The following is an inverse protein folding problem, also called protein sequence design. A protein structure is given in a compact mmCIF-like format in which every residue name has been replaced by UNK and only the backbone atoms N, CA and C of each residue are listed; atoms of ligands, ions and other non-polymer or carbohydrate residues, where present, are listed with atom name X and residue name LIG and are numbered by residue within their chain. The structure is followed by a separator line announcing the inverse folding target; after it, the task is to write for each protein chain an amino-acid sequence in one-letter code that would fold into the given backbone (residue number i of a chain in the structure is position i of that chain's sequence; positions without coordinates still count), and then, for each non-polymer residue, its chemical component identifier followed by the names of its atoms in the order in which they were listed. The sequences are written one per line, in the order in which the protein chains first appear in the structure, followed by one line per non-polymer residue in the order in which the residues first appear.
data_IF_834931333960
#
_entry.id   IF_834931333960
#
_cell.length_a   1.000
_cell.length_b   1.000
_cell.length_c   1.000
_cell.angle_alpha   90.00
_cell.angle_beta   90.00
_cell.angle_gamma   90.00
#
_symmetry.space_group_name_H-M   'P 1'
#
loop_
_entity.id
_entity.type
_entity.pdbx_description
1 polymer ?
#
# COMPACT_ATOMS: atom_id res chain seq x y z
N UNK A 1 -6.95 -7.25 29.81
CA UNK A 1 -7.25 -8.60 29.72
C UNK A 1 -6.63 -9.07 28.43
N UNK A 2 -5.11 -9.32 28.61
CA UNK A 2 -4.46 -10.11 27.77
C UNK A 2 -4.72 -11.13 26.93
N UNK A 3 -4.91 -10.88 26.00
CA UNK A 3 -5.08 -12.58 24.98
C UNK A 3 -3.92 -13.53 25.20
N UNK A 4 -4.45 -14.10 25.25
CA UNK A 4 -3.49 -15.58 25.46
C UNK A 4 -2.83 -15.98 24.45
N UNK A 5 -1.93 -16.20 23.52
CA UNK A 5 -1.70 -16.94 22.86
C UNK A 5 -1.07 -18.40 23.67
N UNK A 6 -1.81 -19.63 22.89
CA UNK A 6 -1.20 -20.83 23.54
C UNK A 6 -0.02 -21.34 22.22
N UNK A 7 1.22 -21.09 22.70
CA UNK A 7 2.07 -21.90 21.56
C UNK A 7 2.61 -23.34 22.31
N UNK A 8 2.19 -24.32 21.21
CA UNK A 8 2.81 -25.43 21.30
C UNK A 8 4.22 -25.32 20.95
N UNK A 9 4.48 -25.94 22.11
CA UNK A 9 6.09 -26.25 21.86
C UNK A 9 6.25 -28.01 21.33
N UNK A 10 7.07 -27.88 20.36
CA UNK A 10 7.32 -29.40 19.90
C UNK A 10 9.21 -28.85 20.36
N UNK A 11 9.16 -30.08 20.82
CA UNK A 11 10.99 -30.61 21.22
C UNK A 11 11.10 -31.46 20.37
N UNK A 12 12.15 -31.59 19.74
CA UNK A 12 12.72 -32.52 18.86
C UNK A 12 13.53 -33.85 19.78
N UNK A 13 13.19 -35.18 18.74
CA UNK A 13 13.70 -36.23 19.21
C UNK A 13 15.19 -36.40 18.83
N UNK A 14 16.11 -36.64 19.93
CA UNK A 14 17.07 -37.37 19.45
C UNK A 14 17.41 -38.62 18.80
N UNK A 15 18.50 -38.92 18.26
CA UNK A 15 19.41 -39.80 17.79
C UNK A 15 19.48 -40.27 16.17
N UNK A 16 20.93 -40.49 15.63
CA UNK A 16 21.15 -41.55 15.14
C UNK A 16 22.78 -40.84 13.84
N UNK A 17 23.49 -41.29 14.85
CA UNK A 17 24.98 -41.61 14.92
C UNK A 17 25.26 -42.34 14.00
N UNK A 18 25.84 -42.70 12.58
CA UNK A 18 26.55 -43.39 11.80
C UNK A 18 27.44 -42.77 11.05
N UNK A 19 28.86 -43.37 11.82
CA UNK A 19 29.99 -43.84 11.46
C UNK A 19 30.34 -44.46 9.95
N UNK A 20 31.03 -43.54 8.78
CA UNK A 20 31.74 -43.90 7.82
C UNK A 20 33.01 -43.87 8.15
N UNK A 21 33.91 -44.26 8.07
CA UNK A 21 35.49 -44.61 7.63
C UNK A 21 36.06 -43.68 6.64
N UNK A 22 37.28 -43.09 6.85
CA UNK A 22 37.88 -42.44 6.06
C UNK A 22 39.09 -43.47 4.82
N UNK A 23 38.69 -42.68 3.71
CA UNK A 23 39.86 -43.22 2.43
C UNK A 23 40.53 -42.35 1.79
N UNK A 24 41.65 -42.10 2.62
CA UNK A 24 42.55 -40.91 1.97
C UNK A 24 43.17 -40.79 0.59
N UNK A 25 43.60 -39.36 -0.03
CA UNK A 25 43.41 -39.04 -1.07
C UNK A 25 43.90 -37.46 -1.64
N UNK A 26 45.63 -37.30 -1.32
CA UNK A 26 46.13 -36.11 -1.25
C UNK A 26 45.58 -35.33 -2.22
N UNK A 27 45.00 -33.98 -2.27
CA UNK A 27 45.11 -32.85 -3.32
C UNK A 27 44.96 -31.57 -2.29
N UNK A 28 46.00 -30.75 -3.15
CA UNK A 28 46.34 -29.60 -2.58
C UNK A 28 44.64 -28.37 -2.63
N UNK A 29 44.14 -28.16 -1.56
CA UNK A 29 43.22 -27.37 -2.27
C UNK A 29 43.77 -26.08 -1.73
N UNK A 30 43.44 -25.13 -2.82
CA UNK A 30 43.57 -23.65 -2.60
C UNK A 30 42.34 -23.59 -1.74
N UNK A 31 42.51 -23.16 -0.21
CA UNK A 31 41.35 -23.06 0.55
C UNK A 31 40.53 -21.23 0.03
N UNK A 32 39.93 -21.33 -1.09
CA UNK A 32 39.05 -20.09 -0.88
C UNK A 32 38.06 -19.86 0.52
N UNK A 33 38.74 -19.23 1.04
CA UNK A 33 37.98 -18.59 2.02
C UNK A 33 36.47 -17.96 1.89
N UNK A 34 35.79 -18.43 2.82
CA UNK A 34 34.45 -17.98 1.83
C UNK A 34 34.35 -16.74 2.32
N UNK A 35 34.41 -16.08 1.04
CA UNK A 35 33.36 -14.42 1.38
C UNK A 35 32.57 -14.08 2.18
N UNK A 36 32.64 -13.89 3.60
CA UNK A 36 32.28 -13.45 4.32
C UNK A 36 31.34 -11.78 3.99
N UNK A 37 30.80 -11.56 3.00
CA UNK A 37 30.31 -10.79 2.91
C UNK A 37 29.12 -9.79 4.04
N UNK A 38 29.59 -9.83 5.10
CA UNK A 38 28.30 -8.93 6.07
C UNK A 38 27.92 -8.23 5.49
N UNK A 39 26.72 -8.43 4.92
CA UNK A 39 25.99 -6.96 4.13
C UNK A 39 25.61 -6.07 5.12
N UNK A 40 26.80 -5.37 5.58
CA UNK A 40 27.02 -4.42 6.71
C UNK A 40 25.70 -3.50 6.25
N UNK A 41 24.96 -3.11 7.46
CA UNK A 41 23.76 -1.81 7.48
C UNK A 41 24.43 -0.63 7.36
N UNK A 42 23.00 0.57 6.72
CA UNK A 42 23.83 1.93 6.68
C UNK A 42 22.74 2.59 7.17
N UNK A 43 22.88 3.78 7.44
CA UNK A 43 21.84 5.17 7.94
C UNK A 43 21.43 5.97 6.59
N UNK A 44 19.89 5.68 6.86
CA UNK A 44 19.50 6.34 5.50
C UNK A 44 18.82 8.04 6.26
N UNK A 45 18.64 8.85 5.79
CA UNK A 45 18.06 9.98 6.43
C UNK A 45 16.62 9.47 5.51
N UNK A 46 15.41 9.54 6.13
CA UNK A 46 13.88 8.91 5.70
C UNK A 46 13.22 10.42 5.59
N UNK A 47 12.33 10.33 4.35
CA UNK A 47 11.64 11.79 4.46
C UNK A 47 10.19 11.67 3.92
N UNK A 48 9.50 12.71 4.76
CA UNK A 48 7.74 12.36 4.27
C UNK A 48 7.56 11.64 2.72
N UNK A 49 6.70 10.85 2.52
CA UNK A 49 6.24 10.20 1.04
C UNK A 49 5.72 11.32 0.59
N UNK A 50 6.13 12.17 -0.09
CA UNK A 50 4.95 13.51 -0.54
C UNK A 50 3.78 13.06 -1.54
N UNK A 51 3.67 11.97 -1.65
CA UNK A 51 2.68 11.41 -2.83
C UNK A 51 1.48 10.21 -1.62
N UNK A 52 1.81 10.41 -0.32
CA UNK A 52 0.89 10.06 0.41
C UNK A 52 -0.40 10.71 0.31
N UNK A 53 -1.54 9.88 -0.05
CA UNK A 53 -2.76 10.24 0.36
C UNK A 53 -3.85 10.24 1.19
N UNK A 54 -3.78 9.07 1.67
CA UNK A 54 -4.70 8.45 2.89
C UNK A 54 -4.00 7.93 3.97
N UNK A 55 -4.62 6.93 4.88
CA UNK A 55 -4.04 6.65 6.06
C UNK A 55 -3.61 7.19 7.17
N UNK A 56 -3.25 6.53 8.34
CA UNK A 56 -3.26 8.00 9.36
C UNK A 56 -1.65 7.49 10.48
N UNK A 57 -0.77 6.33 9.66
CA UNK A 57 0.36 6.31 9.98
C UNK A 57 1.13 7.34 8.94
N UNK A 58 2.75 7.58 9.33
CA UNK A 58 3.81 8.36 8.36
C UNK A 58 4.14 6.92 7.40
N UNK A 59 4.40 7.46 6.02
CA UNK A 59 4.72 6.49 5.24
C UNK A 59 6.13 7.35 5.09
N UNK A 60 7.05 6.92 5.08
CA UNK A 60 8.55 7.30 4.62
C UNK A 60 9.12 7.08 3.47
N UNK A 61 9.98 8.02 2.89
CA UNK A 61 10.57 7.57 1.51
C UNK A 61 12.26 7.02 2.26
N UNK A 62 12.39 5.78 2.00
CA UNK A 62 13.66 5.36 1.96
C UNK A 62 14.98 6.15 1.19
N UNK A 63 14.37 5.56 0.29
CA UNK A 63 15.04 6.03 -1.36
C UNK A 63 14.35 6.26 -2.75
N UNK A 64 14.32 5.98 -3.59
CA UNK A 64 13.74 6.51 -4.90
C UNK A 64 12.76 5.75 -5.07
N UNK A 65 13.21 4.31 -4.85
CA UNK A 65 12.45 3.25 -5.22
C UNK A 65 11.46 2.67 -3.79
N UNK A 66 12.17 2.99 -2.89
CA UNK A 66 11.55 2.33 -1.44
C UNK A 66 10.90 3.35 -0.51
N UNK A 67 9.72 3.03 -0.06
CA UNK A 67 9.43 3.67 0.86
C UNK A 67 9.07 2.33 2.61
N UNK A 68 8.47 2.90 3.43
CA UNK A 68 8.63 2.31 4.83
C UNK A 68 7.44 2.54 5.44
N UNK A 69 6.46 2.20 5.92
CA UNK A 69 5.83 2.26 6.96
C UNK A 69 5.50 1.67 8.41
N UNK A 70 5.17 2.26 9.68
CA UNK A 70 5.15 1.67 10.74
C UNK A 70 4.58 -0.08 10.95
N UNK A 71 4.80 -0.80 11.26
CA UNK A 71 4.88 -2.21 11.24
C UNK A 71 3.36 -2.86 12.02
N UNK A 72 2.52 -3.00 11.61
CA UNK A 72 1.68 -3.84 12.69
C UNK A 72 1.57 -5.21 12.54
N UNK A 73 1.52 -6.41 13.49
CA UNK A 73 1.44 -7.56 13.33
C UNK A 73 0.90 -8.29 12.30
N UNK A 74 -0.93 -7.74 12.22
CA UNK A 74 -1.28 -8.53 11.40
C UNK A 74 -1.02 -8.19 9.66
N UNK A 75 -0.77 -6.93 9.69
CA UNK A 75 0.05 -6.90 8.14
C UNK A 75 1.91 -7.56 7.96
N UNK A 76 2.33 -7.51 9.02
CA UNK A 76 3.26 -7.97 8.94
C UNK A 76 3.05 -9.74 8.38
N UNK A 77 2.57 -10.33 9.64
CA UNK A 77 2.05 -11.33 8.85
C UNK A 77 1.35 -11.97 7.76
N UNK A 78 0.40 -11.19 7.34
CA UNK A 78 0.05 -11.11 5.81
C UNK A 78 1.22 -10.75 4.77
N UNK A 79 2.11 -9.91 4.89
CA UNK A 79 3.23 -9.90 4.14
C UNK A 79 4.20 -10.78 3.97
N UNK A 80 4.17 -11.51 5.11
CA UNK A 80 5.17 -12.75 5.01
C UNK A 80 4.57 -14.56 4.44
N UNK A 81 3.26 -14.04 4.67
CA UNK A 81 2.62 -15.68 4.12
C UNK A 81 1.15 -14.75 2.96
N UNK A 82 1.36 -14.32 2.05
CA UNK A 82 0.82 -13.67 1.16
C UNK A 82 0.50 -14.85 0.43
N UNK A 83 -0.85 -15.18 0.09
CA UNK A 83 -1.48 -16.36 -0.56
C UNK A 83 -0.53 -16.13 -2.02
N UNK A 84 -0.26 -16.93 -2.80
CA UNK A 84 0.24 -16.55 -3.82
C UNK A 84 -0.59 -16.26 -5.04
N UNK A 85 -2.01 -16.47 -5.19
CA UNK A 85 -3.39 -15.47 -5.96
C UNK A 85 -3.36 -14.62 -5.74
N UNK A 86 -2.60 -13.81 -4.91
CA UNK A 86 -2.91 -12.24 -4.23
C UNK A 86 -1.50 -11.71 -4.46
N UNK A 87 -0.51 -12.26 -4.66
CA UNK A 87 0.58 -11.72 -4.83
C UNK A 87 1.23 -10.59 -6.23
N UNK A 88 0.08 -11.05 -7.30
CA UNK A 88 0.08 -9.63 -8.83
C UNK A 88 -0.75 -8.65 -7.96
N UNK A 89 -1.33 -8.45 -6.93
CA UNK A 89 -2.16 -7.64 -6.88
C UNK A 89 -1.32 -6.59 -5.68
N UNK A 90 -0.64 -6.89 -5.21
CA UNK A 90 -0.82 -6.56 -3.54
C UNK A 90 1.04 -5.46 -4.03
N UNK A 91 2.08 -4.83 -3.40
CA UNK A 91 2.90 -3.87 -3.76
C UNK A 91 4.06 -5.38 -3.36
N UNK A 92 5.41 -4.73 -4.15
CA UNK A 92 6.13 -5.97 -3.65
C UNK A 92 6.77 -5.20 -2.22
N UNK A 93 6.86 -6.38 -1.38
CA UNK A 93 7.38 -6.25 0.31
C UNK A 93 8.92 -6.80 -0.03
N UNK A 94 9.40 -5.86 0.87
CA UNK A 94 10.79 -6.10 1.39
C UNK A 94 11.14 -6.43 2.66
N UNK A 95 10.60 -6.79 3.53
CA UNK A 95 11.16 -6.92 5.04
C UNK A 95 10.56 -5.83 5.70
N UNK A 96 11.32 -6.03 7.09
CA UNK A 96 11.30 -4.95 7.92
C UNK A 96 12.36 -4.03 7.69
N UNK A 97 12.31 -3.10 8.56
CA UNK A 97 13.51 -1.95 8.53
C UNK A 97 13.36 -1.30 10.04
N UNK A 98 14.57 -1.24 10.64
CA UNK A 98 14.41 -0.41 11.78
C UNK A 98 14.41 1.08 11.32
N UNK A 99 13.78 1.40 12.16
CA UNK A 99 13.49 3.20 12.01
C UNK A 99 14.13 4.14 13.20
N UNK A 100 14.88 4.79 13.42
CA UNK A 100 15.16 5.63 14.54
C UNK A 100 15.13 6.79 14.65
N UNK A 101 14.83 7.48 15.83
CA UNK A 101 14.61 9.21 15.51
C UNK A 101 16.29 9.74 16.35
N UNK A 102 17.18 10.77 15.46
CA UNK A 102 17.82 11.41 15.38
C UNK A 102 17.81 12.94 16.48
N UNK A 103 18.34 13.16 17.29
CA UNK A 103 18.13 14.94 17.55
C UNK A 103 19.31 15.56 17.40
N UNK A 104 19.66 16.40 16.58
CA UNK A 104 20.56 17.32 16.00
C UNK A 104 20.29 18.59 16.39
N UNK A 105 20.64 19.56 17.53
CA UNK A 105 20.53 21.32 17.56
C UNK A 105 19.04 21.81 17.45
N UNK A 106 18.16 20.72 18.39
CA UNK A 106 16.55 20.72 18.44
C UNK A 106 16.17 20.30 16.64
N UNK A 107 16.53 20.14 15.80
CA UNK A 107 15.80 19.07 15.16
C UNK A 107 16.17 17.73 14.94
N UNK A 108 14.65 16.95 14.81
CA UNK A 108 14.59 15.28 15.00
C UNK A 108 14.38 15.29 13.61
N UNK A 109 14.87 14.34 13.22
CA UNK A 109 15.36 13.59 12.02
C UNK A 109 14.89 12.01 12.17
N UNK A 110 14.05 11.12 11.40
CA UNK A 110 14.07 10.13 11.09
C UNK A 110 14.91 9.27 10.15
N UNK A 111 15.90 8.32 10.76
CA UNK A 111 16.84 7.16 9.75
C UNK A 111 16.05 5.62 10.09
N UNK A 112 16.50 5.14 8.66
CA UNK A 112 16.38 3.77 8.38
C UNK A 112 17.83 2.96 8.13
N UNK A 113 18.00 1.90 8.88
CA UNK A 113 18.79 0.87 8.57
C UNK A 113 18.17 0.43 7.72
N UNK A 114 19.47 0.37 6.57
CA UNK A 114 18.99 -0.66 5.59
C UNK A 114 20.72 -1.54 4.88
N UNK A 115 20.78 -2.14 4.58
CA UNK A 115 21.38 -2.89 4.04
C UNK A 115 22.27 -2.35 2.73
N UNK A 116 23.69 -2.05 2.79
CA UNK A 116 24.62 -1.63 1.45
C UNK A 116 24.32 -1.88 0.49
N UNK A 117 23.79 -3.43 0.46
CA UNK A 117 23.54 -3.96 -1.47
C UNK A 117 22.16 -2.61 -1.97
N UNK A 118 20.86 -2.38 -0.91
CA UNK A 118 19.89 -1.98 -1.52
C UNK A 118 20.40 -0.78 -1.61
N UNK A 119 21.39 0.07 -0.89
CA UNK A 119 22.15 1.82 -0.79
C UNK A 119 22.83 2.09 -1.93
N UNK A 120 23.50 0.92 -2.85
CA UNK A 120 24.73 0.72 -4.29
C UNK A 120 23.22 1.01 -5.08
N UNK A 121 22.54 0.08 -4.96
CA UNK A 121 21.30 0.38 -6.26
C UNK A 121 20.33 1.06 -6.60
N UNK A 122 20.25 2.16 -5.31
CA UNK A 122 19.17 3.38 -5.53
C UNK A 122 19.58 4.77 -5.01
N UNK A 123 19.73 5.82 -5.49
CA UNK A 123 19.47 7.37 -4.66
C UNK A 123 19.15 7.26 -3.65
N UNK A 124 19.76 7.94 -3.09
CA UNK A 124 19.16 8.45 -1.53
C UNK A 124 19.48 9.76 -1.58
N UNK A 125 18.49 10.40 -0.55
CA UNK A 125 17.48 11.49 -0.43
C UNK A 125 19.06 12.93 0.85
N UNK A 126 20.08 12.83 0.03
CA UNK A 126 21.83 13.07 0.80
C UNK A 126 21.07 14.23 1.77
N UNK A 127 20.44 14.82 2.11
CA UNK A 127 20.19 16.30 2.91
C UNK A 127 18.95 16.08 3.69
N UNK A 128 17.90 15.14 3.53
CA UNK A 128 16.48 14.93 4.17
C UNK A 128 15.27 16.42 3.72
N UNK A 129 16.26 16.55 2.81
CA UNK A 129 15.31 18.14 2.32
C UNK A 129 14.69 17.63 1.48
N UNK A 130 13.06 16.91 1.22
CA UNK A 130 12.53 17.15 -0.21
C UNK A 130 11.17 18.52 0.59
N UNK A 131 11.75 19.02 -0.25
CA UNK A 131 10.82 20.74 -0.42
C UNK A 131 9.47 20.03 -0.74
N UNK A 132 8.43 19.61 0.20
CA UNK A 132 7.32 19.20 0.78
C UNK A 132 6.26 20.36 1.19
N UNK A 133 5.78 20.66 0.18
CA UNK A 133 4.63 22.11 0.52
C UNK A 133 4.11 21.87 1.62
N UNK A 134 3.87 23.33 2.16
CA UNK A 134 2.86 22.86 3.44
C UNK A 134 1.06 22.49 3.34
N UNK A 135 0.58 21.77 3.92
CA UNK A 135 -0.63 21.13 4.15
C UNK A 135 -0.62 19.80 2.92
N UNK A 136 0.97 19.28 3.15
CA UNK A 136 1.10 18.11 2.13
C UNK A 136 0.82 16.81 3.13
N UNK A 137 -0.06 16.36 3.15
CA UNK A 137 -0.97 14.66 3.60
C UNK A 137 0.39 13.98 4.61
N UNK A 138 1.52 13.66 3.63
CA UNK A 138 2.94 12.99 4.01
C UNK A 138 3.61 13.93 5.21
N UNK A 139 3.51 15.11 4.86
CA UNK A 139 4.68 16.16 5.19
C UNK A 139 3.67 16.01 6.91
N UNK A 140 2.60 16.37 6.96
CA UNK A 140 1.85 16.09 7.69
C UNK A 140 1.24 14.93 9.00
N UNK A 141 1.92 13.90 8.36
CA UNK A 141 1.99 12.83 8.96
C UNK A 141 3.50 12.49 9.77
N UNK A 142 4.22 12.65 8.86
CA UNK A 142 5.68 12.85 9.34
C UNK A 142 5.79 13.74 10.51
N UNK A 143 5.07 14.64 10.41
CA UNK A 143 5.46 16.17 12.12
C UNK A 143 4.52 14.80 12.89
N UNK A 144 3.23 14.53 12.62
CA UNK A 144 2.49 13.76 14.33
C UNK A 144 3.86 12.76 14.50
N UNK A 145 4.02 11.71 13.47
CA UNK A 145 5.08 10.73 13.67
C UNK A 145 6.33 11.09 14.46
N UNK A 146 6.89 12.49 14.32
CA UNK A 146 8.22 12.75 15.42
C UNK A 146 7.74 13.19 16.31
N UNK A 147 6.51 13.68 16.77
CA UNK A 147 6.33 14.81 17.56
C UNK A 147 5.66 13.30 18.81
N UNK A 148 5.03 12.06 18.20
CA UNK A 148 4.66 11.36 18.75
C UNK A 148 6.13 10.74 19.81
N UNK A 149 6.13 11.42 21.17
CA UNK A 149 7.08 10.84 21.79
C UNK A 149 7.30 9.67 22.24
N UNK A 150 5.81 8.90 22.08
CA UNK A 150 5.69 7.28 22.83
C UNK A 150 6.17 5.93 21.86
N UNK A 151 6.20 6.81 20.55
CA UNK A 151 7.20 6.33 19.85
C UNK A 151 8.88 5.97 20.01
N UNK A 152 8.82 7.03 19.95
CA UNK A 152 10.73 7.14 20.24
C UNK A 152 11.18 7.11 21.72
N UNK A 153 10.93 6.63 22.55
CA UNK A 153 11.01 5.96 23.61
C UNK A 153 12.39 5.37 23.75
N UNK A 154 13.68 6.23 24.51
CA UNK A 154 14.81 5.85 24.93
C UNK A 154 15.19 5.42 23.50
N UNK A 155 15.12 6.50 22.94
CA UNK A 155 16.26 5.85 21.53
C UNK A 155 15.98 4.77 20.79
N UNK A 156 15.71 3.82 21.39
CA UNK A 156 14.90 2.33 20.67
C UNK A 156 14.36 2.47 19.47
N UNK A 157 14.98 1.69 18.39
CA UNK A 157 14.61 1.80 17.25
C UNK A 157 13.18 1.00 17.02
N UNK A 158 12.11 1.66 16.56
CA UNK A 158 10.81 1.21 16.14
C UNK A 158 10.96 0.52 14.69
N UNK A 159 10.06 -1.20 14.36
CA UNK A 159 10.13 -1.88 13.24
C UNK A 159 8.89 -1.20 12.58
N UNK A 160 9.53 -0.65 11.23
CA UNK A 160 8.53 -0.40 10.18
C UNK A 160 8.92 -1.53 9.04
N UNK A 161 8.01 -1.90 8.28
CA UNK A 161 8.04 -2.53 6.89
C UNK A 161 7.42 -1.76 5.82
N UNK A 162 8.77 -2.34 4.47
CA UNK A 162 9.27 -1.99 3.61
C UNK A 162 8.73 -2.67 2.36
N UNK A 163 8.50 -1.34 1.59
CA UNK A 163 7.91 -2.01 -0.06
C UNK A 163 8.41 -1.13 -1.69
N UNK A 164 8.40 -1.87 -2.26
CA UNK A 164 8.66 -1.15 -3.56
C UNK A 164 8.03 0.06 -3.68
N UNK A 165 8.46 1.20 -4.05
CA UNK A 165 7.27 2.79 -4.43
C UNK A 165 6.92 2.63 -5.39
N UNK A 166 5.90 2.69 -5.98
CA UNK A 166 4.82 1.73 -7.07
C UNK A 166 4.78 3.03 -7.76
N UNK A 167 5.14 4.16 -7.63
CA UNK A 167 5.16 5.31 -8.77
C UNK A 167 6.65 6.01 -8.27
N UNK A 168 7.74 5.47 -8.39
CA UNK A 168 9.04 5.97 -8.55
C UNK A 168 9.72 6.20 -9.64
N UNK A 169 8.90 5.79 -10.55
CA UNK A 169 9.56 6.75 -12.14
C UNK A 169 8.90 7.56 -12.87
N UNK A 170 7.47 8.05 -11.79
CA UNK A 170 6.46 9.02 -12.55
C UNK A 170 6.71 10.31 -12.25
N UNK A 171 6.54 11.29 -12.98
CA UNK A 171 6.73 12.38 -12.98
C UNK A 171 5.43 13.03 -12.60
N UNK A 172 4.15 12.66 -12.35
CA UNK A 172 3.12 13.48 -12.14
C UNK A 172 2.07 12.10 -11.69
N UNK A 173 2.46 11.52 -10.03
CA UNK A 173 1.84 10.93 -10.05
C UNK A 173 0.47 11.00 -9.63
N UNK A 174 -0.89 10.48 -10.39
CA UNK A 174 -1.88 10.05 -9.79
C UNK A 174 -2.53 9.29 -8.55
N UNK A 175 -2.56 9.54 -7.61
CA UNK A 175 -3.53 8.22 -7.12
C UNK A 175 -4.52 8.92 -5.84
N UNK A 176 -5.42 7.56 -6.25
CA UNK A 176 -6.65 7.38 -5.40
C UNK A 176 -6.49 6.09 -4.61
N UNK A 177 -6.99 6.11 -3.07
CA UNK A 177 -6.86 5.28 -1.85
C UNK A 177 -8.95 4.93 -1.97
N UNK A 178 -8.54 3.77 -2.30
CA UNK A 178 -10.29 3.50 -1.98
C UNK A 178 -10.34 2.69 -1.05
N UNK A 179 -10.77 3.22 0.48
CA UNK A 179 -11.16 2.14 1.62
C UNK A 179 -12.26 1.32 1.57
N UNK A 180 -12.03 -0.10 1.35
CA UNK A 180 -12.94 -1.26 1.62
C UNK A 180 -13.34 -2.12 2.50
N UNK A 181 -14.73 -1.41 3.22
CA UNK A 181 -15.20 -1.63 4.15
C UNK A 181 -16.70 -1.00 4.80
N UNK A 182 -17.43 -1.94 5.01
CA UNK A 182 -18.43 -1.86 5.09
C UNK A 182 -19.10 -2.30 6.90
N UNK A 183 -18.33 -3.46 7.29
CA UNK A 183 -18.42 -3.64 8.88
C UNK A 183 -16.86 -3.36 9.81
N UNK A 184 -16.55 -2.50 10.33
CA UNK A 184 -15.20 -2.03 10.78
C UNK A 184 -14.77 -2.86 12.03
N UNK A 185 -15.72 -3.65 12.91
CA UNK A 185 -15.59 -4.53 14.09
C UNK A 185 -14.90 -5.91 13.73
N UNK A 186 -13.70 -6.01 14.61
CA UNK A 186 -13.71 -7.65 14.82
C UNK A 186 -14.36 -8.40 15.80
N UNK A 187 -13.99 -9.64 15.78
CA UNK A 187 -14.20 -10.56 16.78
C UNK A 187 -14.21 -10.38 18.34
N UNK A 188 -13.38 -9.65 18.27
CA UNK A 188 -13.02 -9.09 19.55
C UNK A 188 -12.91 -8.21 20.19
N UNK A 189 -13.66 -7.30 19.39
CA UNK A 189 -13.51 -5.94 19.60
C UNK A 189 -14.27 -5.26 20.47
N UNK A 190 -13.66 -4.24 21.47
CA UNK A 190 -13.99 -3.55 23.11
C UNK A 190 -15.63 -3.22 22.12
N UNK A 191 -16.76 -3.22 23.32
CA UNK A 191 -18.41 -2.85 22.78
C UNK A 191 -18.48 -1.45 22.30
N UNK A 192 -17.41 -0.57 23.19
CA UNK A 192 -17.42 0.65 23.22
C UNK A 192 -16.76 1.29 22.04
N UNK A 193 -15.39 0.59 21.46
CA UNK A 193 -15.01 0.86 20.50
C UNK A 193 -15.66 0.15 18.95
N UNK A 194 -15.98 -0.90 18.96
CA UNK A 194 -17.50 -1.09 17.86
C UNK A 194 -18.12 0.04 17.65
N UNK A 195 -18.60 0.81 18.81
CA UNK A 195 -20.00 1.12 18.42
C UNK A 195 -19.15 2.89 17.41
N UNK A 196 -17.89 3.47 17.97
CA UNK A 196 -17.14 4.43 17.45
C UNK A 196 -17.04 4.17 15.76
N UNK A 197 -16.73 2.88 15.75
CA UNK A 197 -16.18 2.05 14.25
C UNK A 197 -17.73 2.24 13.52
N UNK A 198 -18.70 1.38 13.99
CA UNK A 198 -20.21 1.41 13.54
C UNK A 198 -20.29 3.14 12.86
N UNK A 199 -20.54 3.83 13.73
CA UNK A 199 -20.71 4.52 13.52
C UNK A 199 -20.04 5.73 12.54
N UNK A 200 -18.75 5.61 12.51
CA UNK A 200 -17.50 5.73 11.96
C UNK A 200 -18.46 5.46 9.76
N UNK A 201 -18.98 4.19 10.25
CA UNK A 201 -19.16 3.55 8.88
C UNK A 201 -20.20 4.44 8.39
N UNK A 202 -21.46 4.27 9.67
CA UNK A 202 -22.68 4.90 9.14
C UNK A 202 -23.05 6.47 8.67
N UNK A 203 -21.67 6.80 9.23
CA UNK A 203 -21.05 8.39 8.77
C UNK A 203 -20.68 8.81 7.89
N UNK A 204 -20.44 7.53 7.02
CA UNK A 204 -19.80 7.59 5.32
C UNK A 204 -20.13 6.65 4.62
N UNK A 205 -19.42 6.79 3.05
CA UNK A 205 -20.23 5.85 1.99
C UNK A 205 -20.07 4.54 2.07
N UNK A 206 -19.07 4.14 3.61
CA UNK A 206 -18.90 3.06 3.66
C UNK A 206 -20.30 2.10 3.81
N UNK A 207 -21.49 2.61 4.20
CA UNK A 207 -22.64 2.30 4.37
C UNK A 207 -23.28 1.70 3.51
N UNK A 208 -23.32 2.98 2.82
CA UNK A 208 -24.18 2.89 0.88
C UNK A 208 -23.21 1.64 0.24
N UNK A 209 -22.10 2.47 -0.05
CA UNK A 209 -21.27 1.86 -1.45
C UNK A 209 -20.26 0.93 -1.00
N UNK A 210 -20.45 0.27 0.42
CA UNK A 210 -19.32 -0.53 0.87
C UNK A 210 -17.74 -0.06 0.81
N UNK A 211 -17.53 1.42 0.04
CA UNK A 211 -16.62 2.03 -0.19
C UNK A 211 -16.29 3.44 0.57
N UNK A 212 -15.08 3.93 0.88
CA UNK A 212 -15.64 5.67 0.72
C UNK A 212 -13.78 5.95 0.03
N UNK A 213 -13.45 7.17 -0.64
CA UNK A 213 -12.16 7.62 -0.55
C UNK A 213 -11.43 7.76 0.70
N UNK A 214 -10.42 7.24 0.78
CA UNK A 214 -9.13 7.40 1.72
C UNK A 214 -8.46 8.60 1.39
N UNK A 215 -8.14 8.77 0.22
CA UNK A 215 -7.05 9.56 -0.25
C UNK A 215 -7.45 10.21 -1.79
N UNK A 216 -7.00 11.56 -1.90
CA UNK A 216 -6.77 11.22 -3.64
C UNK A 216 -5.50 12.23 -3.84
N UNK A 217 -5.51 11.97 -5.10
CA UNK A 217 -4.28 12.85 -5.54
C UNK A 217 -4.25 13.26 -6.97
N UNK A 218 -4.60 14.14 -7.50
CA UNK A 218 -4.53 14.10 -9.41
C UNK A 218 -3.60 15.84 -9.88
N UNK A 219 -3.40 15.72 -10.84
CA UNK A 219 -2.57 16.76 -11.16
C UNK A 219 -3.49 17.48 -12.38
N UNK A 220 -3.56 18.31 -12.36
CA UNK A 220 -4.52 19.79 -12.73
C UNK A 220 -3.66 20.31 -13.95
N UNK A 221 -4.10 20.05 -14.97
CA UNK A 221 -2.67 20.96 -16.45
C UNK A 221 -3.28 22.04 -16.54
N UNK A 222 -4.71 22.92 -16.47
CA UNK A 222 -5.17 24.13 -16.69
C UNK A 222 -4.15 25.28 -15.05
N UNK A 223 -3.88 24.91 -14.07
CA UNK A 223 -2.80 25.76 -13.01
C UNK A 223 -2.15 24.65 -12.70
N UNK A 224 -1.47 24.02 -13.53
CA UNK A 224 -0.45 22.83 -13.23
C UNK A 224 0.08 22.63 -11.93
N UNK A 225 -1.08 21.99 -11.00
CA UNK A 225 -0.34 22.11 -9.96
C UNK A 225 -1.34 20.71 -9.53
N UNK A 226 -0.95 20.27 -8.35
CA UNK A 226 -1.51 18.67 -7.72
C UNK A 226 -2.49 18.75 -6.43
N UNK A 227 -3.65 18.49 -6.80
CA UNK A 227 -4.52 18.80 -5.86
C UNK A 227 -4.86 17.20 -4.79
N UNK A 228 -4.87 17.62 -3.96
CA UNK A 228 -5.11 16.63 -2.70
C UNK A 228 -6.06 16.67 -1.77
N UNK A 229 -6.94 15.76 -2.03
CA UNK A 229 -8.07 15.61 -1.35
C UNK A 229 -7.29 14.11 -0.07
N UNK A 230 -7.59 14.79 1.29
CA UNK A 230 -7.50 13.83 2.52
C UNK A 230 -8.37 12.92 2.77
N UNK A 231 -8.66 12.02 4.08
CA UNK A 231 -9.20 10.93 4.65
C UNK A 231 -10.48 12.16 4.95
N UNK A 232 -10.01 13.51 5.60
CA UNK A 232 -10.97 14.30 6.17
C UNK A 232 -11.95 14.21 5.84
N UNK A 233 -11.66 14.78 3.80
CA UNK A 233 -12.44 15.25 2.78
C UNK A 233 -13.07 14.04 2.07
N UNK A 234 -12.99 12.48 2.31
CA UNK A 234 -13.39 11.73 1.93
C UNK A 234 -14.24 10.95 2.72
N UNK A 235 -14.04 11.61 3.91
CA UNK A 235 -15.68 10.80 5.11
C UNK A 235 -16.33 11.80 5.36
N UNK A 236 -16.59 13.31 4.78
CA UNK A 236 -17.62 14.07 4.92
C UNK A 236 -18.32 14.32 3.67
N UNK A 237 -17.97 13.68 2.66
CA UNK A 237 -18.54 13.55 1.18
C UNK A 237 -19.47 12.56 1.15
N UNK A 238 -20.87 12.99 0.21
CA UNK A 238 -21.72 11.99 -0.06
C UNK A 238 -21.50 10.74 -1.51
N UNK A 239 -22.41 10.24 -1.54
CA UNK A 239 -22.17 9.08 -2.70
C UNK A 239 -22.38 9.90 -3.54
N UNK A 240 -22.60 10.50 -4.38
CA UNK A 240 -23.77 11.60 -5.50
C UNK A 240 -21.75 12.50 -5.44
N UNK A 241 -20.89 13.20 -4.32
CA UNK A 241 -19.80 13.57 -4.83
C UNK A 241 -18.45 12.64 -5.18
N UNK A 242 -19.06 11.44 -4.16
CA UNK A 242 -17.78 9.93 -4.29
C UNK A 242 -17.26 9.90 -5.99
N UNK A 243 -18.96 9.26 -6.59
CA UNK A 243 -19.47 9.35 -8.08
C UNK A 243 -19.01 10.77 -9.19
N UNK A 244 -18.82 11.73 -8.70
CA UNK A 244 -18.28 13.03 -9.37
C UNK A 244 -16.55 12.83 -9.27
N UNK A 245 -16.35 12.41 -8.15
CA UNK A 245 -14.31 12.39 -7.88
C UNK A 245 -14.16 11.60 -8.65
N UNK A 246 -14.73 9.90 -9.18
CA UNK A 246 -14.15 9.01 -9.31
C UNK A 246 -14.53 9.18 -11.05
N UNK A 247 -15.73 10.37 -11.45
CA UNK A 247 -15.08 10.92 -12.70
C UNK A 247 -14.52 11.68 -13.19
N UNK A 248 -14.02 12.43 -12.51
CA UNK A 248 -13.22 13.63 -12.47
C UNK A 248 -11.58 12.60 -12.40
N UNK A 249 -11.35 11.33 -11.42
CA UNK A 249 -9.96 10.65 -11.77
C UNK A 249 -9.45 10.01 -12.92
N UNK A 250 -11.00 8.97 -13.46
CA UNK A 250 -10.95 8.07 -14.42
C UNK A 250 -11.55 9.16 -15.73
N UNK A 251 -12.19 9.67 -15.63
CA UNK A 251 -13.00 10.47 -16.90
C UNK A 251 -12.41 11.01 -18.10
N UNK A 252 -10.77 10.82 -18.20
CA UNK A 252 -10.14 11.28 -19.30
C UNK A 252 -9.82 9.96 -19.64
N UNK A 253 -10.17 9.17 -19.48
CA UNK A 253 -9.30 7.80 -20.14
C UNK A 253 -10.75 7.47 -21.01
N UNK A 254 -10.22 6.03 -21.97
CA UNK A 254 -11.09 5.80 -23.10
C UNK A 254 -11.65 4.31 -22.45
N UNK A 255 -13.61 4.46 -22.88
CA UNK A 255 -13.60 3.50 -22.52
C UNK A 255 -13.62 1.95 -22.17
N UNK A 256 -12.41 1.71 -23.42
CA UNK A 256 -11.52 0.39 -23.09
C UNK A 256 -11.11 0.44 -21.87
N UNK A 257 -10.16 1.48 -21.67
CA UNK A 257 -8.94 1.85 -20.54
C UNK A 257 -9.61 1.86 -19.24
N UNK A 258 -10.77 1.91 -19.26
CA UNK A 258 -11.74 2.23 -17.81
C UNK A 258 -12.12 0.57 -17.33
N UNK A 259 -12.85 -0.32 -18.79
CA UNK A 259 -12.75 -1.61 -18.79
C UNK A 259 -12.07 -2.68 -18.26
N UNK A 260 -10.44 -1.91 -18.78
CA UNK A 260 -9.50 -3.20 -18.00
C UNK A 260 -9.11 -3.02 -16.75
N UNK A 261 -9.60 -1.39 -16.17
CA UNK A 261 -8.95 -1.01 -14.64
C UNK A 261 -10.32 -2.06 -14.27
N UNK A 262 -11.59 -2.43 -14.34
CA UNK A 262 -12.77 -2.89 -13.75
C UNK A 262 -12.18 -4.52 -13.86
N UNK A 263 -11.80 -4.71 -15.31
CA UNK A 263 -11.64 -6.30 -15.15
C UNK A 263 -10.30 -6.65 -13.75
N UNK A 264 -9.61 -5.69 -13.73
CA UNK A 264 -8.23 -5.80 -12.91
C UNK A 264 -8.90 -5.53 -11.21
N UNK A 265 -9.71 -5.08 -11.23
CA UNK A 265 -10.77 -5.14 -10.21
C UNK A 265 -11.32 -6.58 -9.72
N UNK A 266 -12.17 -6.63 -10.40
CA UNK A 266 -12.82 -8.25 -10.55
C UNK A 266 -11.62 -9.22 -10.65
N UNK A 267 -10.62 -9.47 -11.19
CA UNK A 267 -9.62 -10.54 -10.80
C UNK A 267 -8.86 -10.27 -9.32
N UNK A 268 -8.72 -9.48 -8.88
CA UNK A 268 -8.91 -9.22 -7.81
C UNK A 268 -9.68 -9.36 -6.59
N UNK A 269 -10.76 -9.43 -6.50
CA UNK A 269 -11.89 -9.93 -5.72
C UNK A 269 -12.01 -11.24 -6.16
N UNK A 270 -11.99 -12.03 -7.33
CA UNK A 270 -11.91 -13.19 -7.93
C UNK A 270 -10.20 -13.89 -6.67
N UNK A 271 -9.77 -13.08 -6.65
CA UNK A 271 -8.34 -13.82 -6.03
C UNK A 271 -8.69 -13.87 -4.42
N UNK A 272 -9.79 -12.68 -3.59
CA UNK A 272 -9.72 -12.41 -2.29
C UNK A 272 -10.38 -13.71 -2.08
N UNK A 273 -11.96 -13.77 -2.90
CA UNK A 273 -12.95 -14.86 -2.74
C UNK A 273 -12.36 -16.41 -2.90
N UNK A 274 -11.26 -16.75 -3.67
CA UNK A 274 -10.96 -18.01 -3.51
C UNK A 274 -9.52 -18.05 -2.74
N UNK A 275 -9.06 -17.51 -2.00
CA UNK A 275 -7.87 -17.29 -1.00
C UNK A 275 -8.73 -17.68 0.34
N UNK A 276 -7.81 -18.71 1.04
CA UNK A 276 -8.86 -19.07 2.07
C UNK A 276 -7.64 -18.82 3.55
N UNK A 277 -6.68 -18.40 3.42
CA UNK A 277 -5.71 -18.00 4.75
C UNK A 277 -5.99 -17.01 5.52
N UNK A 278 -6.86 -15.90 4.79
CA UNK A 278 -7.02 -14.75 5.83
C UNK A 278 -8.42 -14.34 5.12
N UNK A 279 -8.78 -13.05 6.58
CA UNK A 279 -10.58 -12.79 6.38
C UNK A 279 -9.85 -10.96 6.54
N UNK A 280 -10.45 -10.32 5.41
CA UNK A 280 -10.25 -8.98 5.22
C UNK A 280 -11.38 -8.30 5.81
N UNK A 281 -11.46 -7.44 7.30
CA UNK A 281 -12.47 -6.28 7.93
C UNK A 281 -12.37 -5.55 6.98
N UNK A 282 -11.07 -4.62 6.07
CA UNK A 282 -10.60 -3.38 5.93
C UNK A 282 -9.30 -3.63 5.32
N UNK A 283 -9.46 -3.18 3.41
CA UNK A 283 -8.44 -3.00 3.08
C UNK A 283 -8.78 -1.94 2.24
N UNK A 284 -7.52 -1.20 1.78
CA UNK A 284 -7.18 -0.16 0.21
C UNK A 284 -7.02 -0.83 -0.86
N UNK A 285 -8.07 -0.41 -2.25
CA UNK A 285 -6.99 -0.18 -3.24
C UNK A 285 -6.71 1.10 -4.17
N UNK A 286 -5.94 0.77 -4.30
CA UNK A 286 -4.70 2.25 -4.50
C UNK A 286 -4.68 1.92 -5.81
N UNK A 287 -5.30 2.93 -6.91
CA UNK A 287 -5.37 3.67 -8.00
C UNK A 287 -4.04 4.38 -8.39
N UNK A 288 -3.43 3.85 -9.83
CA UNK A 288 -1.97 5.22 -9.71
C UNK A 288 -1.52 4.94 -11.17
N UNK A 289 -1.30 6.39 -11.48
CA UNK A 289 -1.07 6.20 -12.88
C UNK A 289 -0.30 7.78 -13.22
N UNK A 290 0.64 7.82 -13.77
CA UNK A 290 1.52 8.76 -14.68
C UNK A 290 0.71 10.05 -15.26
N UNK A 291 0.50 10.97 -15.22
CA UNK A 291 0.39 12.05 -16.43
C UNK A 291 1.57 12.60 -17.16
N UNK A 292 1.47 12.02 -18.43
CA UNK A 292 2.40 12.81 -19.24
C UNK A 292 2.52 14.02 -19.67
N UNK A 293 2.78 15.05 -20.14
CA UNK A 293 2.67 16.14 -20.80
C UNK A 293 2.49 15.52 -22.15
N UNK A 294 1.84 15.58 -22.79
CA UNK A 294 1.59 15.87 -24.41
C UNK A 294 1.58 17.04 -24.69
N UNK A 295 2.77 17.23 -25.81
CA UNK A 295 3.11 18.53 -25.66
C UNK A 295 2.02 19.48 -26.78
N UNK A 296 0.79 18.99 -26.56
CA UNK A 296 -0.54 19.42 -26.90
C UNK A 296 -1.26 19.55 -25.67
N UNK A 297 -1.59 21.07 -25.08
CA UNK A 297 -3.24 20.83 -24.59
C UNK A 297 -4.18 20.79 -24.96
N UNK A 298 -4.49 20.13 -24.79
CA UNK A 298 -6.16 19.14 -24.97
C UNK A 298 -6.85 19.71 -23.93
N UNK A 299 -8.02 20.19 -24.91
CA UNK A 299 -9.37 21.14 -23.71
C UNK A 299 -9.94 19.54 -23.06
N UNK A 300 -9.72 20.03 -21.78
CA UNK A 300 -10.90 19.19 -20.66
C UNK A 300 -12.08 18.16 -20.93
N UNK A 301 -12.48 18.25 -22.54
CA UNK A 301 -13.61 17.86 -23.18
C UNK A 301 -13.48 17.20 -24.60
N UNK A 302 -12.30 17.24 -25.37
CA UNK A 302 -11.89 16.49 -26.68
C UNK A 302 -11.22 14.80 -26.26
N UNK A 303 -11.89 13.97 -27.06
CA UNK A 303 -11.22 12.56 -27.04
C UNK A 303 -9.83 12.86 -27.51
N UNK A 304 -8.75 12.53 -26.73
CA UNK A 304 -7.55 12.08 -26.79
C UNK A 304 -7.36 11.40 -28.46
N UNK A 305 -6.62 11.86 -29.71
CA UNK A 305 -6.00 11.64 -31.48
C UNK A 305 -5.06 10.14 -30.53
N UNK A 306 -5.44 9.38 -31.36
CA UNK A 306 -4.61 8.01 -30.53
C UNK A 306 -3.47 7.81 -30.94
N UNK A 307 -2.22 8.53 -31.66
CA UNK A 307 -0.87 8.15 -31.82
C UNK A 307 -0.29 9.74 -32.06
N UNK A 308 1.09 9.47 -30.83
CA UNK A 308 2.05 10.42 -31.26
C UNK A 308 2.97 10.23 -32.43
N UNK A 309 3.75 10.92 -32.88
CA UNK A 309 4.45 10.83 -33.99
C UNK A 309 5.54 9.80 -34.37
N UNK A 310 5.67 9.35 -32.98
CA UNK A 310 6.54 8.07 -33.58
C UNK A 310 5.78 6.83 -32.93
N UNK A 311 4.05 6.40 -33.38
CA UNK A 311 3.22 5.30 -33.14
C UNK A 311 3.71 4.86 -31.96
N UNK A 312 3.84 5.66 -30.47
CA UNK A 312 3.28 5.15 -29.17
C UNK A 312 2.58 5.76 -28.69
N UNK A 313 1.51 5.03 -28.37
CA UNK A 313 0.30 5.08 -27.67
C UNK A 313 0.82 5.73 -26.31
N UNK A 314 0.39 6.91 -26.00
CA UNK A 314 1.27 8.00 -24.51
C UNK A 314 0.35 7.17 -23.31
N UNK A 315 -1.18 6.56 -23.98
CA UNK A 315 -1.95 6.09 -22.97
C UNK A 315 -1.36 4.47 -22.28
N UNK A 316 -0.03 4.09 -22.73
CA UNK A 316 0.44 2.83 -22.29
C UNK A 316 1.33 2.95 -20.63
N UNK A 317 1.13 4.08 -19.70
CA UNK A 317 0.90 4.13 -18.66
C UNK A 317 -0.52 4.03 -18.13
N UNK A 318 -1.04 2.67 -18.65
CA UNK A 318 -2.53 2.42 -17.93
C UNK A 318 -2.70 2.66 -16.61
N UNK A 319 -3.66 3.00 -15.81
CA UNK A 319 -4.01 3.06 -14.84
C UNK A 319 -3.76 1.75 -13.95
N UNK A 320 -2.87 1.38 -12.75
CA UNK A 320 -2.52 0.45 -11.74
C UNK A 320 -3.66 0.60 -11.18
N UNK A 321 -3.74 -0.94 -10.38
CA UNK A 321 -4.19 -1.29 -9.37
C UNK A 321 -3.47 -2.47 -8.37
N UNK A 322 -3.14 -1.68 -7.20
CA UNK A 322 -2.76 -2.61 -6.48
C UNK A 322 -3.76 -2.81 -4.96
N UNK A 323 -3.81 -4.10 -3.66
CA UNK A 323 -4.53 -4.07 -2.73
C UNK A 323 -3.73 -3.58 -1.26
N UNK A 324 -3.78 -2.96 -1.27
CA UNK A 324 -2.96 -2.19 -0.05
C UNK A 324 -3.51 -2.45 1.77
N UNK A 325 -2.83 -1.64 2.95
CA UNK A 325 -3.18 -1.33 4.04
C UNK A 325 -3.88 -2.87 4.41
N UNK A 326 -2.99 -3.73 5.38
CA UNK A 326 -3.74 -4.86 5.08
C UNK A 326 -3.77 -5.22 7.11
N UNK A 327 -3.62 -3.97 7.94
CA UNK A 327 -3.38 -4.20 9.17
C UNK A 327 -4.57 -3.97 10.01
N UNK A 328 -6.04 -4.64 9.41
CA UNK A 328 -7.13 -5.40 9.68
C UNK A 328 -7.66 -6.36 8.78
N UNK A 329 -6.32 -7.44 8.69
CA UNK A 329 -6.98 -8.72 8.31
C UNK A 329 -6.66 -10.32 9.49
N UNK A 330 -7.17 -10.65 9.30
CA UNK A 330 -7.66 -12.03 10.43
C UNK A 330 -6.83 -13.44 9.71
N UNK A 331 -6.08 -13.82 10.38
CA UNK A 331 -5.31 -14.91 9.58
C UNK A 331 -6.41 -15.92 9.78
N UNK A 332 -6.68 -17.34 9.03
CA UNK A 332 -7.69 -18.22 9.55
C UNK A 332 -6.97 -19.64 9.36
N UNK A 333 -7.21 -20.61 10.28
CA UNK A 333 -6.74 -21.73 10.35
C UNK A 333 -8.10 -22.94 10.02
N UNK A 334 -8.20 -23.63 8.91
CA UNK A 334 -9.25 -24.58 9.28
C UNK A 334 -9.81 -25.27 9.82
N UNK A 335 -9.83 -24.91 11.27
CA UNK A 335 -10.08 -25.55 12.39
C UNK A 335 -10.98 -24.40 12.62
N UNK A 336 -10.55 -22.81 12.44
CA UNK A 336 -11.31 -22.01 12.63
C UNK A 336 -12.46 -21.31 12.10
N UNK A 337 -12.23 -21.11 10.95
CA UNK A 337 -13.25 -20.49 9.21
C UNK A 337 -14.38 -21.05 9.86
N UNK A 338 -14.78 -22.33 10.36
CA UNK A 338 -16.47 -22.24 10.72
C UNK A 338 -16.99 -21.44 12.03
N UNK A 339 -15.85 -20.38 13.07
CA UNK A 339 -16.49 -19.68 13.87
C UNK A 339 -16.55 -18.48 13.26
N UNK A 340 -16.34 -17.58 12.04
CA UNK A 340 -15.74 -16.77 11.42
C UNK A 340 -17.28 -16.27 10.90
N UNK A 341 -17.67 -14.81 11.33
CA UNK A 341 -19.46 -14.81 11.25
C UNK A 341 -19.42 -14.46 9.51
N UNK A 342 -20.22 -14.91 8.87
CA UNK A 342 -20.57 -14.96 7.54
C UNK A 342 -20.50 -13.39 6.82
N UNK A 343 -20.71 -12.59 7.84
CA UNK A 343 -20.70 -11.10 7.29
C UNK A 343 -19.25 -10.60 7.28
N UNK A 344 -18.49 -11.11 8.06
CA UNK A 344 -17.18 -10.51 8.36
C UNK A 344 -16.49 -11.21 6.96
N UNK A 345 -16.79 -12.29 6.55
CA UNK A 345 -15.96 -13.04 5.28
C UNK A 345 -16.43 -11.82 4.01
N UNK A 346 -17.43 -11.59 3.97
CA UNK A 346 -18.07 -10.56 3.15
C UNK A 346 -17.65 -9.15 3.12
N UNK A 347 -17.02 -9.22 4.24
CA UNK A 347 -17.06 -7.50 4.39
C UNK A 347 -16.20 -6.42 3.37
N UNK A 348 -15.30 -6.94 2.41
CA UNK A 348 -14.93 -5.97 1.19
C UNK A 348 -16.28 -5.73 0.41
N UNK A 349 -17.03 -7.07 -0.20
CA UNK A 349 -16.84 -7.31 -1.35
C UNK A 349 -18.36 -7.09 -1.73
N UNK A 350 -19.30 -6.25 -1.40
CA UNK A 350 -20.11 -5.72 -1.40
C UNK A 350 -19.07 -4.09 -2.07
N UNK A 351 -18.62 -3.51 -1.60
CA UNK A 351 -17.24 -2.33 -2.15
C UNK A 351 -16.66 -3.08 -3.30
N UNK A 352 -16.04 -4.03 -3.40
CA UNK A 352 -15.33 -4.17 -4.81
C UNK A 352 -16.66 -4.22 -6.22
N UNK A 353 -17.32 -5.11 -5.60
CA UNK A 353 -18.79 -5.03 -6.44
C UNK A 353 -19.73 -3.54 -7.02
N UNK A 354 -19.75 -2.91 -5.88
CA UNK A 354 -20.28 -1.67 -6.18
C UNK A 354 -19.40 -0.94 -7.36
N UNK A 355 -18.27 -0.76 -7.15
CA UNK A 355 -16.76 0.07 -7.47
C UNK A 355 -16.63 -0.66 -9.31
N UNK A 356 -16.72 -1.98 -8.94
CA UNK A 356 -16.51 -2.28 -10.51
C UNK A 356 -17.79 -2.11 -11.39
N UNK A 357 -19.26 -2.08 -11.36
CA UNK A 357 -20.09 -1.76 -11.76
C UNK A 357 -20.33 -0.56 -11.97
N UNK A 358 -19.55 0.72 -10.90
CA UNK A 358 -20.01 2.26 -11.15
C UNK A 358 -18.78 2.71 -12.45
N UNK A 359 -17.40 1.76 -12.66
CA UNK A 359 -17.15 1.73 -13.76
C UNK A 359 -17.15 0.60 -14.97
N UNK A 360 -17.93 0.11 -14.46
CA UNK A 360 -18.51 -0.37 -16.22
C UNK A 360 -19.41 0.86 -16.40
N UNK A 361 -19.84 1.32 -15.77
CA UNK A 361 -20.93 2.17 -16.10
C UNK A 361 -20.50 3.43 -16.78
N UNK A 362 -19.41 3.80 -16.52
CA UNK A 362 -18.22 5.51 -17.11
C UNK A 362 -17.73 4.38 -18.60
N UNK A 363 -17.31 3.13 -17.93
CA UNK A 363 -16.62 2.72 -19.88
C UNK A 363 -17.82 2.76 -20.93
N UNK A 364 -19.16 2.61 -20.51
CA UNK A 364 -20.07 2.49 -21.37
C UNK A 364 -20.50 4.15 -22.23
N UNK A 365 -20.85 5.20 -20.62
CA UNK A 365 -20.38 6.43 -20.64
C UNK A 365 -19.44 6.81 -21.76
N UNK A 366 -18.30 7.17 -21.88
CA UNK A 366 -17.67 7.17 -22.34
C UNK A 366 -17.11 6.44 -23.91
N UNK A 367 -17.79 5.61 -24.31
CA UNK A 367 -17.72 5.09 -25.05
C UNK A 367 -18.87 5.86 -26.19
N UNK A 368 -20.48 5.81 -25.47
CA UNK A 368 -21.07 6.65 -26.21
C UNK A 368 -20.78 7.99 -26.67
N UNK A 369 -19.89 8.70 -26.06
CA UNK A 369 -19.00 10.33 -26.45
C UNK A 369 -18.54 10.34 -27.31
N UNK A 370 -18.01 8.61 -27.98
CA UNK A 370 -17.32 9.01 -29.55
C UNK A 370 -18.40 8.59 -30.36
N UNK A 371 -19.11 8.62 -30.52
CA UNK A 371 -19.90 8.13 -31.41
C UNK A 371 -20.82 9.52 -31.75
#
# INVERSE_FOLDING_TARGET
MTCVYLGNQHQPGSNGLVNIEEIGGDNSKVQMEPDSTEDHEGDVICCAFRHQVGGHKCVLQVTENLICKPCEESERIFYNNVPAILQPYVPGYRGEVSVYCKENGGHKTLHAKVSKSILRSCRTYADGNCEIEEGNWGKTRLNYCIKNESLWKNNSPEKFIMFDNLIANFERPCALDIKLCRYYHGMCSDPSKKLVLEQKCNNSTSSTLGFRIGGMQIYQHETRKMLQFNKHYGMSINDHQVIELLKIFFGRRSGTSIRDISNTIKNIHNAVLNQKDFIFLSVSLLFFYDIQETQHSVPLFQPEADLDAKGQNPAKAGCKVRLIDFEKVIPVSDEEEHLIPQHLKENINFGITNLSNILDGFAIENDLIKD
#
